data_IF_601768389169
#
_entry.id   IF_601768389169
#
_cell.length_a   1.000
_cell.length_b   1.000
_cell.length_c   1.000
_cell.angle_alpha   90.00
_cell.angle_beta   90.00
_cell.angle_gamma   90.00
#
_symmetry.space_group_name_H-M   'P 1'
#
loop_
_entity.id
_entity.type
_entity.pdbx_description
1 polymer ?
#
# COMPACT_ATOMS: atom_id res chain seq x y z
N UNK A 1 -0.55 -1.50 -2.57
CA UNK A 1 -0.02 -1.25 -0.99
C UNK A 1 -0.65 0.54 -1.09
N UNK A 2 -0.85 1.17 -0.06
CA UNK A 2 -1.13 2.38 -0.24
C UNK A 2 0.07 3.06 -0.25
N UNK A 3 0.92 3.85 -1.17
CA UNK A 3 2.72 4.68 -0.82
C UNK A 3 2.12 6.26 -0.17
N UNK A 4 0.84 6.39 0.10
CA UNK A 4 0.74 7.77 0.84
C UNK A 4 0.17 8.01 2.32
N UNK A 5 1.26 8.71 3.05
CA UNK A 5 1.31 8.51 4.44
C UNK A 5 0.76 10.00 4.78
N UNK A 6 -0.79 10.29 5.27
CA UNK A 6 -1.56 11.14 5.77
C UNK A 6 -0.97 11.72 6.79
N UNK A 7 -0.56 13.22 6.96
CA UNK A 7 -0.54 13.34 8.10
C UNK A 7 -1.04 15.05 8.15
N UNK A 8 -2.02 15.07 9.10
CA UNK A 8 -2.50 16.45 10.08
C UNK A 8 -1.48 17.31 10.69
N UNK A 9 -1.25 18.37 10.42
CA UNK A 9 -0.60 18.98 11.16
C UNK A 9 -1.16 20.35 11.71
N UNK A 10 -1.17 20.56 13.08
CA UNK A 10 -1.49 21.76 13.41
C UNK A 10 -0.58 22.69 13.88
N UNK A 11 -0.16 23.27 13.54
CA UNK A 11 0.77 24.54 14.01
C UNK A 11 0.78 26.17 13.49
N UNK A 12 0.60 26.98 14.38
CA UNK A 12 0.78 28.47 14.52
C UNK A 12 1.90 29.27 14.26
N UNK A 13 3.10 28.64 14.34
CA UNK A 13 4.66 29.20 14.19
C UNK A 13 5.17 28.67 13.02
N UNK A 14 4.72 29.82 11.91
CA UNK A 14 5.28 29.78 10.64
C UNK A 14 6.89 29.63 9.99
N UNK A 15 7.76 30.33 11.39
CA UNK A 15 8.98 30.41 10.92
C UNK A 15 9.74 29.14 11.86
N UNK A 16 9.02 28.38 12.22
CA UNK A 16 9.76 27.11 12.66
C UNK A 16 9.19 25.50 11.62
N UNK A 17 8.15 26.12 10.77
CA UNK A 17 7.40 25.21 10.20
C UNK A 17 7.89 24.35 9.05
N UNK A 18 8.65 25.01 8.06
CA UNK A 18 9.38 25.02 6.85
C UNK A 18 10.62 23.75 6.71
N UNK A 19 11.58 24.16 7.99
CA UNK A 19 12.17 22.86 8.49
C UNK A 19 12.08 22.15 9.25
N UNK A 20 11.19 21.87 9.86
CA UNK A 20 10.29 20.68 10.46
C UNK A 20 9.42 19.79 9.59
N UNK A 21 8.61 21.01 8.65
CA UNK A 21 7.98 19.94 7.48
C UNK A 21 8.95 18.89 6.89
N UNK A 22 10.01 19.33 6.48
CA UNK A 22 11.03 18.92 5.88
C UNK A 22 11.73 17.64 6.17
N UNK A 23 11.93 17.91 8.06
CA UNK A 23 12.56 16.94 8.68
C UNK A 23 11.53 15.68 8.67
N UNK A 24 10.48 15.90 8.92
CA UNK A 24 8.98 14.76 9.34
C UNK A 24 8.72 14.69 7.61
N UNK A 25 9.13 14.93 6.28
CA UNK A 25 8.96 14.49 5.20
C UNK A 25 9.98 12.87 4.76
N UNK A 26 11.69 13.81 5.24
CA UNK A 26 12.85 12.62 5.38
C UNK A 26 12.58 11.33 6.74
N UNK A 27 11.82 11.65 7.51
CA UNK A 27 11.31 10.37 8.14
C UNK A 27 10.50 9.42 7.24
N UNK A 28 9.24 9.63 6.95
CA UNK A 28 8.23 9.42 5.55
C UNK A 28 9.06 8.83 4.95
N UNK A 29 9.80 9.20 3.83
CA UNK A 29 10.36 9.18 2.52
C UNK A 29 11.58 8.04 3.11
N UNK A 30 11.85 7.78 4.01
CA UNK A 30 12.49 6.85 4.48
C UNK A 30 12.17 5.73 4.08
N UNK A 31 11.03 5.26 4.39
CA UNK A 31 10.16 4.30 4.13
C UNK A 31 9.60 4.21 2.97
N UNK A 32 10.11 4.38 1.98
CA UNK A 32 9.65 4.79 0.48
C UNK A 32 8.10 5.37 0.45
N UNK A 33 7.80 6.07 1.24
CA UNK A 33 6.10 6.75 1.20
C UNK A 33 6.35 7.97 0.97
N UNK A 34 4.78 8.07 0.10
CA UNK A 34 5.02 10.18 0.19
C UNK A 34 4.41 10.43 0.56
N UNK A 35 4.52 11.72 1.45
CA UNK A 35 4.32 12.24 2.55
C UNK A 35 3.20 13.79 2.05
N UNK A 36 1.97 13.27 2.69
CA UNK A 36 0.61 14.07 2.01
C UNK A 36 0.28 14.59 3.16
N UNK A 37 1.26 16.07 3.95
CA UNK A 37 1.33 17.01 4.85
C UNK A 37 -0.07 18.16 4.67
N UNK A 38 -1.25 18.29 5.23
CA UNK A 38 -2.29 19.08 5.69
C UNK A 38 -1.97 19.77 6.64
N UNK A 39 -1.55 21.27 6.45
CA UNK A 39 -1.31 21.80 8.11
C UNK A 39 -2.49 22.83 7.70
N UNK A 40 -2.83 23.20 9.21
CA UNK A 40 -3.53 24.12 9.61
C UNK A 40 -3.50 24.81 11.09
N UNK A 41 -4.28 25.58 10.82
CA UNK A 41 -3.90 26.46 12.79
C UNK A 41 -5.07 26.34 13.39
N UNK A 42 -4.46 26.79 14.37
CA UNK A 42 -5.67 26.58 15.83
C UNK A 42 -6.68 27.24 15.44
N UNK A 43 -7.28 28.13 15.29
CA UNK A 43 -8.17 28.69 15.22
C UNK A 43 -9.09 29.15 13.25
N UNK A 44 -8.46 27.54 12.89
CA UNK A 44 -8.64 27.87 11.18
C UNK A 44 -9.68 27.34 11.34
N UNK A 45 -11.19 27.73 10.57
CA UNK A 45 -12.67 27.83 10.53
C UNK A 45 -12.90 26.09 10.67
N UNK A 46 -12.33 25.61 9.22
CA UNK A 46 -12.52 24.61 8.78
C UNK A 46 -11.59 22.64 9.90
N UNK A 47 -11.00 23.70 11.03
CA UNK A 47 -9.88 22.61 11.72
C UNK A 47 -10.99 21.36 12.34
N UNK A 48 -12.18 21.48 12.46
CA UNK A 48 -13.34 20.45 12.93
C UNK A 48 -13.64 19.43 11.75
N UNK A 49 -13.66 19.94 10.57
CA UNK A 49 -14.04 19.62 9.68
C UNK A 49 -12.61 18.72 8.68
N UNK A 50 -11.93 19.12 8.98
CA UNK A 50 -10.45 18.44 8.75
C UNK A 50 -10.33 17.23 9.82
N UNK A 51 -10.72 17.14 10.99
CA UNK A 51 -9.81 16.15 11.73
C UNK A 51 -11.15 15.14 11.56
N UNK A 52 -12.08 14.91 10.95
CA UNK A 52 -13.37 13.89 10.08
C UNK A 52 -12.73 13.55 9.33
N UNK A 53 -11.69 13.94 8.82
CA UNK A 53 -10.85 13.27 6.96
C UNK A 53 -9.77 11.80 8.32
N UNK A 54 -9.65 11.11 7.23
CA UNK A 54 -8.53 9.97 7.45
C UNK A 54 -7.08 10.63 7.42
N UNK A 55 -6.48 10.17 7.70
CA UNK A 55 -5.13 10.79 8.64
C UNK A 55 -4.42 9.25 9.22
N UNK A 56 -3.12 9.23 8.77
CA UNK A 56 -2.25 8.14 9.18
C UNK A 56 -1.36 8.63 10.55
N UNK A 57 -1.62 10.02 10.76
CA UNK A 57 -1.14 10.62 11.86
C UNK A 57 -1.27 12.18 12.05
N UNK A 58 -1.33 12.34 13.48
CA UNK A 58 -1.91 13.82 13.52
C UNK A 58 -0.86 14.25 14.66
N UNK A 59 0.20 15.35 14.06
CA UNK A 59 1.07 16.14 14.67
C UNK A 59 0.20 17.33 15.19
N UNK A 60 0.41 17.76 16.57
CA UNK A 60 -0.33 18.82 17.18
C UNK A 60 0.67 19.56 17.82
N UNK A 61 0.85 20.89 18.23
CA UNK A 61 1.25 22.05 18.82
C UNK A 61 0.30 21.80 20.11
N UNK A 62 0.61 21.48 21.28
CA UNK A 62 -0.40 22.06 22.28
C UNK A 62 -0.82 23.32 22.59
N UNK A 63 0.16 24.67 22.26
CA UNK A 63 -0.18 25.80 22.82
C UNK A 63 -0.96 26.33 21.23
N UNK A 64 -1.82 26.63 20.86
CA UNK A 64 -2.47 26.98 19.56
C UNK A 64 -2.96 28.16 19.72
N UNK A 65 -2.99 28.96 18.53
CA UNK A 65 -4.00 30.30 18.60
C UNK A 65 -5.42 29.74 19.02
N UNK A 66 -6.20 30.47 19.80
CA UNK A 66 -7.67 30.52 19.89
C UNK A 66 -8.03 29.25 20.17
N UNK A 67 -7.45 27.81 20.32
CA UNK A 67 -7.34 27.47 20.92
C UNK A 67 -6.41 26.11 21.81
N UNK A 68 -6.58 25.35 22.96
CA UNK A 68 -5.51 24.49 22.94
C UNK A 68 -5.73 23.07 22.62
N UNK A 69 -4.62 22.43 22.51
CA UNK A 69 -4.53 20.89 21.64
C UNK A 69 -5.76 20.15 22.37
N UNK A 70 -5.16 19.95 23.70
CA UNK A 70 -6.44 19.22 24.26
C UNK A 70 -7.75 19.47 24.56
N UNK A 71 -8.30 20.22 23.80
CA UNK A 71 -9.31 20.80 23.03
C UNK A 71 -10.12 19.98 21.88
N UNK A 72 -8.72 20.12 21.18
CA UNK A 72 -8.86 19.48 19.60
C UNK A 72 -9.30 17.91 19.61
N UNK A 73 -8.23 17.36 20.79
CA UNK A 73 -8.22 15.99 20.85
C UNK A 73 -9.42 15.57 21.46
N UNK A 74 -9.85 16.50 22.48
CA UNK A 74 -11.34 15.91 23.15
C UNK A 74 -12.16 15.59 22.05
N UNK A 75 -12.64 16.84 21.23
CA UNK A 75 -13.60 16.51 20.05
C UNK A 75 -13.53 15.57 19.20
N UNK A 76 -12.02 14.97 18.72
CA UNK A 76 -11.52 13.64 17.73
C UNK A 76 -12.21 12.76 18.13
N UNK A 77 -12.31 12.31 19.74
CA UNK A 77 -12.95 11.21 20.51
C UNK A 77 -14.16 11.44 20.62
N UNK A 78 -14.99 12.63 20.23
CA UNK A 78 -16.42 12.62 20.28
C UNK A 78 -16.77 12.15 19.42
N UNK A 79 -15.89 11.88 18.00
CA UNK A 79 -16.22 11.41 16.78
C UNK A 79 -15.88 10.25 16.26
N UNK A 80 -15.65 9.32 17.33
CA UNK A 80 -14.94 8.04 17.30
C UNK A 80 -13.79 8.06 16.42
N UNK A 81 -12.96 9.04 16.42
CA UNK A 81 -11.90 9.03 15.84
C UNK A 81 -10.79 8.36 16.69
N UNK A 82 -10.09 7.68 16.40
CA UNK A 82 -8.81 7.19 17.66
C UNK A 82 -7.43 7.22 16.80
N UNK A 83 -7.26 8.16 15.65
CA UNK A 83 -5.47 7.99 15.18
C UNK A 83 -4.75 8.31 15.95
N UNK A 84 -3.40 7.83 16.24
CA UNK A 84 -2.33 7.97 16.61
C UNK A 84 -2.22 9.50 16.69
N UNK A 85 -1.90 10.43 17.85
CA UNK A 85 -1.78 11.58 17.74
C UNK A 85 -0.35 11.81 18.77
N UNK A 86 0.75 12.83 17.87
CA UNK A 86 2.11 13.23 18.57
C UNK A 86 1.69 14.76 18.72
N UNK A 87 1.94 15.09 20.30
CA UNK A 87 1.79 16.39 20.83
C UNK A 87 2.94 16.68 21.32
N UNK A 88 3.08 18.00 20.24
CA UNK A 88 4.41 18.91 21.20
C UNK A 88 4.07 19.73 22.10
N UNK A 89 5.49 20.41 22.56
CA UNK A 89 5.16 21.88 23.13
C UNK A 89 6.23 22.42 23.36
N UNK A 90 7.13 23.57 23.67
CA UNK A 90 8.11 24.53 24.60
C UNK A 90 7.45 24.03 25.88
N UNK A 91 6.63 23.96 26.47
CA UNK A 91 6.27 23.76 28.26
C UNK A 91 5.95 22.09 28.31
N UNK A 92 6.82 21.15 28.09
CA UNK A 92 6.55 19.72 28.14
C UNK A 92 5.50 19.24 29.29
N UNK A 93 5.73 19.72 30.40
CA UNK A 93 5.72 19.66 31.54
C UNK A 93 4.13 19.74 31.58
N UNK A 94 3.68 21.44 30.96
CA UNK A 94 2.38 21.85 31.72
C UNK A 94 1.60 20.83 30.75
N UNK A 95 1.89 20.84 29.41
CA UNK A 95 1.08 19.73 28.17
C UNK A 95 1.07 18.15 28.98
N UNK A 96 1.73 17.74 29.64
CA UNK A 96 1.44 16.15 30.16
C UNK A 96 0.56 16.76 31.47
N UNK A 97 0.16 17.63 31.89
CA UNK A 97 -0.26 17.58 33.43
C UNK A 97 -1.75 17.88 32.55
N UNK A 98 -1.81 18.96 32.02
CA UNK A 98 -3.20 19.17 30.70
C UNK A 98 -3.47 17.83 30.40
N UNK A 99 -3.12 17.24 29.73
CA UNK A 99 -3.51 16.43 28.75
C UNK A 99 -3.51 14.85 29.42
N UNK A 100 -3.07 14.97 30.74
CA UNK A 100 -3.30 13.74 31.55
C UNK A 100 -4.48 14.27 33.07
N UNK A 101 -4.34 15.51 32.84
CA UNK A 101 -5.37 16.38 33.59
C UNK A 101 -5.18 16.42 35.08
N UNK A 102 -4.08 16.15 34.91
CA UNK A 102 -3.30 16.02 36.65
C UNK A 102 -3.60 17.17 37.05
N UNK A 103 -4.34 17.40 37.86
CA UNK A 103 -4.86 18.53 39.36
C UNK A 103 -4.26 18.51 40.33
N UNK A 104 -3.84 18.54 41.57
CA UNK A 104 -2.77 19.03 42.62
C UNK A 104 -3.50 17.86 43.83
N UNK A 105 -4.61 17.71 43.06
CA UNK A 105 -5.60 16.66 44.40
C UNK A 105 -5.52 15.19 43.72
N UNK A 106 -5.09 15.11 42.64
CA UNK A 106 -5.19 13.33 42.16
C UNK A 106 -6.57 13.08 41.86
N UNK A 107 -7.60 14.34 41.56
CA UNK A 107 -8.61 13.20 40.93
C UNK A 107 -8.60 12.62 39.32
N UNK A 108 -9.16 11.40 39.16
CA UNK A 108 -8.91 10.68 37.80
C UNK A 108 -10.09 11.19 36.94
N UNK A 109 -9.56 11.28 35.75
CA UNK A 109 -10.49 11.53 34.64
C UNK A 109 -9.83 10.99 33.21
N UNK A 110 -10.67 10.23 32.37
CA UNK A 110 -10.69 9.32 31.52
C UNK A 110 -9.04 9.84 30.65
N UNK A 111 -8.33 8.92 30.46
CA UNK A 111 -6.94 9.34 29.91
C UNK A 111 -7.34 9.58 28.36
N UNK A 112 -6.67 10.71 27.73
CA UNK A 112 -7.40 10.48 26.23
C UNK A 112 -6.49 9.38 25.58
N UNK A 113 -6.92 8.39 25.01
CA UNK A 113 -6.15 7.07 24.33
C UNK A 113 -5.33 8.01 22.91
N UNK A 114 -3.97 7.00 22.61
CA UNK A 114 -3.27 7.08 21.61
C UNK A 114 -2.47 8.37 21.22
N UNK A 115 -2.28 9.38 22.73
CA UNK A 115 -1.33 9.99 22.55
C UNK A 115 0.04 9.75 22.87
N UNK A 116 1.14 10.62 22.45
CA UNK A 116 2.25 10.14 22.34
C UNK A 116 2.94 11.95 22.59
N UNK A 117 3.66 12.20 23.73
CA UNK A 117 4.37 13.26 24.21
C UNK A 117 5.99 13.49 23.72
N UNK A 118 5.96 14.66 23.32
CA UNK A 118 7.48 15.45 23.09
C UNK A 118 7.55 16.67 23.45
N UNK A 119 9.03 17.43 23.80
CA UNK A 119 8.88 18.52 23.66
C UNK A 119 9.31 19.45 22.31
N UNK A 120 9.00 20.30 21.75
CA UNK A 120 9.65 20.64 20.95
C UNK A 120 11.10 20.93 20.15
N UNK A 121 11.84 20.88 21.18
CA UNK A 121 13.03 20.51 20.76
C UNK A 121 13.19 19.46 19.66
N UNK A 122 14.36 19.75 18.48
CA UNK A 122 14.38 18.73 17.40
C UNK A 122 14.55 17.35 17.98
N UNK A 123 15.99 17.52 18.61
CA UNK A 123 16.57 15.99 19.47
C UNK A 123 15.36 15.74 19.98
N UNK A 124 14.17 15.99 20.66
CA UNK A 124 13.45 14.64 21.19
C UNK A 124 12.04 14.51 20.09
N UNK A 125 11.09 15.61 19.37
CA UNK A 125 10.58 15.49 18.48
C UNK A 125 10.97 14.59 17.27
N UNK A 126 11.45 14.92 16.60
CA UNK A 126 11.94 14.06 15.41
C UNK A 126 12.16 12.32 15.45
N UNK A 127 13.09 12.09 16.81
CA UNK A 127 13.28 10.93 17.07
C UNK A 127 11.76 10.05 17.63
N UNK A 128 11.14 11.00 17.92
CA UNK A 128 9.65 10.84 18.67
C UNK A 128 8.85 10.50 17.57
N UNK A 129 8.94 11.18 16.93
CA UNK A 129 7.89 11.10 15.31
C UNK A 129 8.41 10.35 14.60
N UNK A 130 9.81 9.73 14.38
CA UNK A 130 10.20 8.59 13.51
C UNK A 130 9.54 7.14 14.20
N UNK A 131 9.55 7.28 15.52
CA UNK A 131 8.97 5.71 16.27
C UNK A 131 7.55 6.06 16.38
N UNK A 132 6.66 7.09 15.93
CA UNK A 132 5.27 6.79 15.77
C UNK A 132 4.88 6.64 14.60
N UNK A 133 5.67 6.97 13.01
CA UNK A 133 5.84 6.75 12.13
C UNK A 133 6.01 5.44 11.41
N UNK A 134 7.18 4.89 12.19
CA UNK A 134 7.50 3.40 12.06
C UNK A 134 6.42 2.09 12.73
N UNK A 135 5.93 2.76 14.11
CA UNK A 135 4.41 2.28 14.26
C UNK A 135 3.49 2.22 13.53
N UNK A 136 2.96 3.25 12.37
CA UNK A 136 1.80 3.23 11.73
C UNK A 136 2.04 2.18 10.56
N UNK A 137 3.12 2.43 10.21
CA UNK A 137 4.33 1.99 8.94
C UNK A 137 3.42 0.31 9.08
N UNK A 138 4.30 -0.46 10.59
CA UNK A 138 3.98 -1.85 10.60
C UNK A 138 2.85 -2.04 10.75
N UNK A 139 1.86 -1.28 11.22
CA UNK A 139 0.62 -1.63 10.93
C UNK A 139 -0.14 -1.43 9.93
N UNK A 140 0.39 -0.53 8.96
CA UNK A 140 -0.21 -0.52 7.21
C UNK A 140 -0.41 -1.77 6.49
N UNK A 141 1.51 -2.18 7.18
CA UNK A 141 1.80 -3.83 6.75
C UNK A 141 1.18 -4.81 7.06
N UNK A 142 0.67 -4.77 8.24
CA UNK A 142 -0.75 -5.60 9.06
C UNK A 142 -1.49 -5.68 8.21
N UNK A 143 -2.11 -4.45 7.73
CA UNK A 143 -3.43 -4.27 7.04
C UNK A 143 -3.28 -4.89 5.37
N UNK A 144 -1.94 -5.18 4.97
CA UNK A 144 -1.33 -5.48 3.18
C UNK A 144 -1.67 -7.26 3.91
N UNK A 145 -1.30 -7.65 5.35
CA UNK A 145 -0.74 -8.89 5.69
C UNK A 145 -2.29 -9.32 5.81
N UNK A 146 -3.66 -8.77 6.20
CA UNK A 146 -5.21 -9.17 6.65
C UNK A 146 -5.23 -9.40 4.96
N UNK A 147 -5.04 -8.45 3.67
CA UNK A 147 -5.26 -9.26 2.54
C UNK A 147 -4.38 -10.36 2.12
N UNK A 148 -3.45 -10.47 2.57
CA UNK A 148 -2.55 -11.53 2.86
C UNK A 148 -2.76 -12.84 2.99
N UNK A 149 -3.35 -12.82 4.83
CA UNK A 149 -4.24 -13.84 5.61
C UNK A 149 -5.19 -13.89 4.77
N UNK A 150 -5.91 -13.29 3.87
CA UNK A 150 -7.70 -13.68 3.58
C UNK A 150 -6.90 -14.38 2.23
N UNK A 151 -5.93 -14.03 1.14
CA UNK A 151 -5.38 -14.63 -0.18
C UNK A 151 -4.69 -15.92 0.57
N UNK A 152 -3.82 -16.07 1.48
CA UNK A 152 -3.24 -16.73 2.36
C UNK A 152 -4.61 -18.32 2.53
N UNK A 153 -5.35 -17.90 3.15
CA UNK A 153 -6.24 -18.84 3.51
C UNK A 153 -7.19 -19.17 2.01
N UNK A 154 -7.44 -18.56 1.36
CA UNK A 154 -8.22 -18.87 -0.21
C UNK A 154 -7.10 -19.64 -0.72
N UNK A 155 -6.07 -19.62 -1.00
CA UNK A 155 -4.89 -20.28 -1.60
C UNK A 155 -4.85 -22.00 -0.70
N UNK A 156 -5.12 -21.39 0.35
CA UNK A 156 -4.85 -23.20 1.67
C UNK A 156 -6.17 -23.89 1.20
N UNK A 157 -7.43 -23.47 0.99
CA UNK A 157 -8.42 -23.81 0.49
C UNK A 157 -8.46 -24.35 -0.88
N UNK A 158 -7.66 -23.36 -2.39
CA UNK A 158 -7.62 -23.81 -3.36
C UNK A 158 -6.58 -25.07 -3.61
N UNK A 159 -4.94 -25.44 -2.88
CA UNK A 159 -4.46 -26.24 -2.02
C UNK A 159 -5.31 -27.44 -1.59
N UNK A 160 -5.73 -26.87 -0.94
CA UNK A 160 -6.72 -28.39 -0.28
C UNK A 160 -7.77 -29.29 -1.59
N UNK A 161 -8.46 -28.10 -2.02
CA UNK A 161 -9.30 -28.70 -3.01
C UNK A 161 -8.65 -29.32 -4.36
N UNK A 162 -6.91 -29.00 -4.39
CA UNK A 162 -6.11 -29.63 -5.21
C UNK A 162 -6.14 -31.09 -4.50
N UNK A 163 -5.65 -30.89 -3.21
CA UNK A 163 -5.30 -32.38 -3.22
C UNK A 163 -6.84 -33.36 -2.48
N UNK A 164 -8.07 -33.03 -2.83
CA UNK A 164 -8.88 -33.78 -2.71
C UNK A 164 -9.11 -34.12 -4.18
N UNK A 165 -8.77 -33.16 -5.28
CA UNK A 165 -8.72 -34.28 -6.54
C UNK A 165 -7.50 -35.19 -6.56
N UNK A 166 -6.86 -34.67 -6.51
CA UNK A 166 -5.22 -35.82 -5.98
C UNK A 166 -6.20 -37.19 -5.10
N UNK A 167 -6.25 -37.54 -4.17
CA UNK A 167 -6.92 -38.07 -3.53
C UNK A 167 -8.06 -39.13 -4.11
N UNK A 168 -8.92 -37.97 -5.34
CA UNK A 168 -9.97 -38.79 -5.71
C UNK A 168 -9.50 -39.77 -6.71
N UNK A 169 -8.48 -39.22 -7.42
CA UNK A 169 -7.21 -40.00 -8.55
C UNK A 169 -7.39 -41.20 -8.37
N UNK A 170 -6.35 -40.96 -7.24
CA UNK A 170 -6.07 -41.97 -6.91
C UNK A 170 -6.75 -43.17 -5.75
N UNK A 171 -8.12 -42.55 -5.34
CA UNK A 171 -8.77 -43.11 -4.61
C UNK A 171 -10.19 -44.14 -5.15
N UNK A 172 -10.90 -43.43 -6.28
CA UNK A 172 -11.88 -43.91 -6.98
C UNK A 172 -11.76 -45.10 -7.59
N UNK A 173 -12.96 -46.06 -7.65
CA UNK A 173 -13.52 -46.59 -8.76
C UNK A 173 -13.23 -46.18 -10.29
N UNK A 174 -12.77 -47.01 -10.80
CA UNK A 174 -12.37 -46.69 -12.36
C UNK A 174 -14.12 -46.16 -12.73
N UNK A 175 -15.01 -46.40 -12.28
CA UNK A 175 -16.44 -46.04 -13.11
C UNK A 175 -16.62 -44.86 -12.54
N UNK A 176 -16.53 -44.70 -11.05
CA UNK A 176 -16.04 -42.60 -10.50
C UNK A 176 -15.50 -42.19 -11.62
N UNK A 177 -14.00 -42.76 -11.63
CA UNK A 177 -13.16 -41.81 -12.56
C UNK A 177 -13.63 -41.63 -14.10
N UNK A 178 -14.19 -42.97 -14.62
CA UNK A 178 -14.46 -42.45 -15.77
C UNK A 178 -15.50 -41.06 -15.62
N UNK A 179 -16.52 -41.24 -14.94
CA UNK A 179 -17.91 -40.28 -15.23
C UNK A 179 -17.06 -38.57 -14.61
N UNK A 180 -15.58 -38.32 -13.82
CA UNK A 180 -15.40 -37.63 -13.67
C UNK A 180 -14.53 -36.99 -14.80
N UNK A 181 -13.89 -37.76 -15.29
CA UNK A 181 -13.10 -37.92 -16.90
C UNK A 181 -14.05 -36.92 -17.72
N UNK A 182 -15.41 -37.62 -18.10
CA UNK A 182 -16.72 -37.16 -18.95
C UNK A 182 -17.18 -35.96 -18.32
N UNK A 183 -16.93 -35.44 -17.31
CA UNK A 183 -17.65 -34.21 -16.46
C UNK A 183 -16.81 -33.15 -16.94
N UNK A 184 -15.39 -33.51 -16.41
CA UNK A 184 -14.65 -32.42 -16.85
C UNK A 184 -14.04 -32.42 -18.28
N UNK A 185 -14.21 -33.18 -19.40
CA UNK A 185 -14.04 -33.27 -20.46
C UNK A 185 -15.08 -32.34 -21.13
N UNK A 186 -16.06 -32.72 -21.03
CA UNK A 186 -17.36 -31.68 -21.39
C UNK A 186 -18.16 -30.86 -21.17
N UNK A 187 -17.91 -30.71 -19.61
CA UNK A 187 -18.32 -29.48 -18.75
C UNK A 187 -17.17 -28.17 -18.44
N UNK A 188 -16.24 -28.32 -18.38
CA UNK A 188 -15.08 -27.70 -17.83
C UNK A 188 -14.13 -27.16 -19.19
N UNK A 189 -13.25 -28.59 -20.14
CA UNK A 189 -12.24 -28.32 -20.78
C UNK A 189 -12.99 -27.67 -22.28
N UNK A 190 -14.12 -28.17 -22.54
CA UNK A 190 -14.48 -28.40 -23.97
C UNK A 190 -15.19 -26.65 -24.47
N UNK A 191 -16.06 -26.81 -23.35
CA UNK A 191 -17.26 -25.27 -23.16
C UNK A 191 -15.45 -24.00 -22.85
N UNK A 192 -14.82 -24.17 -21.78
CA UNK A 192 -13.67 -23.02 -22.37
C UNK A 192 -13.02 -23.09 -22.87
N UNK A 193 -12.66 -24.29 -24.17
CA UNK A 193 -11.56 -24.24 -24.68
C UNK A 193 -12.27 -23.11 -26.42
N UNK A 194 -13.74 -23.89 -26.48
CA UNK A 194 -14.60 -22.99 -27.19
C UNK A 194 -14.80 -21.91 -27.09
N UNK A 195 -15.00 -20.82 -25.82
CA UNK A 195 -15.37 -19.89 -26.08
C UNK A 195 -13.92 -19.06 -25.59
N UNK A 196 -12.66 -19.91 -25.42
CA UNK A 196 -11.41 -19.21 -25.43
C UNK A 196 -11.13 -18.75 -26.90
N UNK A 197 -10.96 -19.54 -27.77
CA UNK A 197 -11.24 -19.73 -29.33
C UNK A 197 -12.04 -18.48 -29.72
N UNK A 198 -13.34 -18.75 -29.65
CA UNK A 198 -14.27 -17.60 -30.26
C UNK A 198 -13.81 -16.15 -29.75
N UNK A 199 -13.46 -16.20 -28.46
CA UNK A 199 -13.13 -14.82 -28.33
C UNK A 199 -11.69 -14.42 -28.42
N UNK A 200 -10.74 -15.20 -28.94
CA UNK A 200 -9.67 -14.69 -29.74
C UNK A 200 -9.94 -14.30 -31.30
N UNK A 201 -10.52 -15.31 -31.96
CA UNK A 201 -11.13 -15.30 -33.38
C UNK A 201 -11.70 -13.77 -33.45
N UNK A 202 -12.56 -13.30 -32.23
CA UNK A 202 -13.18 -11.96 -32.33
C UNK A 202 -12.00 -11.21 -32.55
N UNK A 203 -11.29 -11.09 -31.55
CA UNK A 203 -10.20 -10.24 -31.38
C UNK A 203 -9.19 -9.99 -32.34
N UNK A 204 -8.85 -11.20 -32.73
CA UNK A 204 -8.18 -11.39 -34.63
C UNK A 204 -8.82 -11.00 -35.52
N UNK A 205 -9.95 -11.07 -35.84
CA UNK A 205 -10.36 -10.75 -37.26
C UNK A 205 -11.18 -9.21 -37.09
N UNK A 206 -10.85 -8.31 -35.95
CA UNK A 206 -11.13 -7.02 -35.71
C UNK A 206 -10.35 -6.35 -36.16
N UNK A 207 -10.35 -5.37 -37.00
CA UNK A 207 -9.24 -4.39 -37.82
C UNK A 207 -9.35 -3.27 -36.36
N UNK A 208 -9.36 -2.83 -35.51
CA UNK A 208 -8.90 -2.42 -34.73
C UNK A 208 -8.10 -3.62 -33.32
N UNK A 209 -7.58 -4.10 -33.46
CA UNK A 209 -7.65 -5.32 -32.51
C UNK A 209 -6.62 -5.16 -31.55
N UNK A 210 -5.96 -3.60 -31.23
CA UNK A 210 -5.72 -3.18 -29.85
C UNK A 210 -6.92 -2.70 -29.32
N UNK A 211 -7.86 -2.19 -29.75
CA UNK A 211 -8.73 -1.80 -29.41
C UNK A 211 -9.95 -3.07 -28.56
N UNK A 212 -9.46 -3.98 -29.23
CA UNK A 212 -10.65 -4.79 -29.37
C UNK A 212 -9.42 -5.79 -27.74
N UNK A 213 -8.62 -6.30 -27.88
CA UNK A 213 -7.77 -6.78 -26.96
C UNK A 213 -7.78 -5.96 -25.41
N UNK A 214 -7.75 -4.64 -25.54
CA UNK A 214 -7.65 -3.31 -24.53
C UNK A 214 -8.81 -3.80 -23.54
N UNK A 215 -9.97 -4.39 -24.39
CA UNK A 215 -11.52 -3.94 -24.12
C UNK A 215 -11.92 -5.54 -23.85
N UNK A 216 -10.49 -6.48 -24.31
CA UNK A 216 -11.40 -7.86 -23.65
C UNK A 216 -10.96 -8.72 -22.05
N UNK A 217 -11.50 -9.71 -21.44
CA UNK A 217 -10.87 -10.13 -20.26
C UNK A 217 -9.24 -10.15 -20.15
N UNK A 218 -9.01 -9.91 -18.54
CA UNK A 218 -7.58 -9.50 -17.91
C UNK A 218 -6.63 -10.97 -18.54
N UNK A 219 -7.67 -12.08 -18.55
CA UNK A 219 -6.59 -13.21 -19.01
C UNK A 219 -6.66 -13.27 -20.73
N UNK A 220 -6.79 -12.53 -21.21
CA UNK A 220 -6.48 -12.36 -22.33
C UNK A 220 -5.25 -11.37 -22.65
N UNK A 221 -4.92 -10.53 -21.70
CA UNK A 221 -3.95 -9.43 -21.27
C UNK A 221 -3.43 -9.44 -19.98
N UNK A 222 -2.80 -10.58 -20.16
CA UNK A 222 -2.07 -10.56 -18.40
C UNK A 222 -0.86 -9.06 -18.61
N UNK A 223 -0.58 -8.66 -16.86
CA UNK A 223 0.47 -7.96 -17.11
C UNK A 223 1.94 -7.89 -17.71
N UNK A 224 2.34 -9.43 -18.19
CA UNK A 224 3.37 -8.87 -18.74
C UNK A 224 3.09 -8.77 -20.12
N UNK A 225 2.02 -9.42 -20.98
CA UNK A 225 1.93 -8.62 -22.25
C UNK A 225 1.28 -7.17 -22.37
N UNK A 226 0.73 -6.62 -21.11
CA UNK A 226 0.27 -5.43 -20.73
C UNK A 226 1.76 -4.39 -20.73
N UNK A 227 2.67 -4.82 -20.63
CA UNK A 227 3.91 -4.33 -20.19
C UNK A 227 4.50 -4.56 -21.56
N UNK A 228 4.45 -5.66 -22.61
CA UNK A 228 5.12 -5.44 -23.96
C UNK A 228 4.30 -4.78 -24.70
N UNK A 229 3.09 -4.49 -24.65
CA UNK A 229 3.05 -3.82 -25.59
C UNK A 229 2.82 -2.06 -25.11
N UNK A 230 2.90 -1.75 -23.65
CA UNK A 230 3.59 -0.36 -22.90
C UNK A 230 4.88 -0.34 -23.74
N UNK A 231 5.94 -1.57 -23.40
CA UNK A 231 7.34 -1.22 -23.99
C UNK A 231 7.33 -0.76 -25.34
N UNK A 232 6.24 -0.89 -26.22
CA UNK A 232 6.18 -0.79 -27.97
C UNK A 232 5.70 0.70 -27.97
N UNK A 233 4.88 0.97 -27.15
CA UNK A 233 4.27 2.34 -27.09
C UNK A 233 5.77 3.28 -26.79
N UNK A 234 6.27 2.90 -25.70
CA UNK A 234 7.61 3.67 -25.03
C UNK A 234 8.55 4.10 -26.63
N UNK A 235 8.47 2.73 -27.41
CA UNK A 235 9.48 2.70 -28.11
C UNK A 235 9.61 3.74 -29.24
N UNK A 236 8.04 3.94 -29.57
CA UNK A 236 7.60 4.68 -30.62
C UNK A 236 7.80 6.23 -30.19
N UNK A 237 7.27 6.56 -28.85
CA UNK A 237 7.21 7.81 -28.40
C UNK A 237 9.03 8.41 -27.83
N UNK A 238 9.36 7.50 -28.16
CA UNK A 238 11.07 7.45 -28.01
C UNK A 238 11.52 7.99 -29.40
N UNK A 239 11.34 7.03 -30.35
CA UNK A 239 11.92 7.21 -31.58
C UNK A 239 11.13 8.66 -32.75
N UNK A 240 10.28 8.56 -32.48
CA UNK A 240 9.20 9.36 -33.14
C UNK A 240 8.61 10.92 -32.32
N UNK A 241 8.85 10.49 -31.01
CA UNK A 241 8.45 12.21 -30.15
C UNK A 241 8.99 12.25 -29.42
N UNK A 242 10.23 11.96 -29.50
CA UNK A 242 11.34 12.51 -28.57
C UNK A 242 11.59 12.51 -27.28
N UNK A 243 10.89 11.17 -26.45
CA UNK A 243 10.78 10.92 -25.55
C UNK A 243 11.91 10.50 -24.43
N UNK A 244 12.37 11.58 -23.56
CA UNK A 244 13.38 11.54 -23.16
C UNK A 244 13.28 10.69 -21.61
N UNK A 245 13.72 8.99 -21.74
CA UNK A 245 13.96 7.94 -20.62
C UNK A 245 15.06 7.44 -20.50
N UNK A 246 15.27 6.79 -19.20
CA UNK A 246 15.97 6.09 -18.64
C UNK A 246 16.43 5.05 -19.74
N UNK A 247 17.48 4.45 -20.46
CA UNK A 247 18.01 3.02 -20.96
C UNK A 247 17.40 2.05 -20.68
N UNK A 248 17.48 1.75 -19.44
CA UNK A 248 17.24 0.56 -19.03
C UNK A 248 15.80 0.27 -19.07
N UNK A 249 14.51 1.12 -19.62
CA UNK A 249 13.30 0.89 -19.81
C UNK A 249 13.01 0.96 -21.30
N UNK A 250 14.27 0.62 -21.91
CA UNK A 250 14.21 0.00 -23.54
C UNK A 250 13.95 -1.16 -23.42
N UNK A 251 13.97 -1.95 -22.27
CA UNK A 251 13.57 -3.40 -22.62
C UNK A 251 12.18 -3.34 -21.23
N UNK A 252 11.63 -2.67 -21.18
CA UNK A 252 10.54 -2.14 -20.13
C UNK A 252 9.79 -3.22 -19.55
N UNK A 253 8.92 -3.96 -20.79
CA UNK A 253 8.80 -5.95 -20.04
C UNK A 253 9.34 -6.82 -19.11
N UNK A 254 10.87 -6.72 -19.46
CA UNK A 254 11.80 -7.40 -19.07
C UNK A 254 12.19 -6.70 -17.38
N UNK A 255 12.63 -5.74 -17.49
CA UNK A 255 12.70 -4.83 -16.40
C UNK A 255 11.60 -4.59 -15.33
N UNK A 256 10.34 -4.72 -15.97
CA UNK A 256 9.06 -4.43 -15.28
C UNK A 256 8.70 -6.21 -14.63
N UNK A 257 9.07 -6.78 -15.27
CA UNK A 257 8.96 -8.42 -15.41
C UNK A 257 9.94 -8.47 -13.59
N UNK A 258 11.09 -8.04 -13.91
CA UNK A 258 11.83 -8.49 -13.10
C UNK A 258 11.78 -7.17 -11.85
N UNK A 259 11.40 -6.57 -11.93
CA UNK A 259 11.49 -5.55 -10.56
C UNK A 259 9.87 -5.62 -9.77
N UNK A 260 8.43 -5.94 -10.51
CA UNK A 260 7.57 -5.99 -9.88
C UNK A 260 7.08 -7.03 -10.46
N UNK A 261 6.47 -7.42 -11.51
CA UNK A 261 5.95 -8.45 -11.83
C UNK A 261 5.90 -9.92 -10.76
N UNK A 262 7.44 -10.54 -10.67
CA UNK A 262 7.56 -11.71 -10.17
C UNK A 262 7.61 -11.09 -8.91
N UNK A 263 7.74 -10.46 -8.07
CA UNK A 263 7.65 -10.10 -6.90
C UNK A 263 6.28 -10.26 -6.30
N UNK A 264 5.47 -9.75 -6.93
CA UNK A 264 3.76 -9.42 -7.20
C UNK A 264 3.18 -10.75 -6.73
N UNK A 265 3.84 -11.52 -8.02
CA UNK A 265 3.21 -13.02 -8.19
C UNK A 265 3.30 -14.10 -7.03
N UNK A 266 4.89 -13.85 -6.59
CA UNK A 266 5.33 -14.84 -5.44
C UNK A 266 4.71 -13.88 -4.24
N UNK A 267 4.23 -12.63 -4.25
CA UNK A 267 3.45 -11.83 -2.82
C UNK A 267 2.28 -12.47 -2.72
N UNK A 268 1.27 -13.04 -3.87
CA UNK A 268 0.13 -13.38 -4.15
C UNK A 268 -0.13 -14.60 -3.95
N UNK A 269 1.02 -15.51 -3.50
CA UNK A 269 1.43 -16.78 -3.20
C UNK A 269 2.05 -17.27 -2.16
N UNK A 270 2.29 -15.96 -1.79
CA UNK A 270 3.49 -16.46 -0.23
C UNK A 270 2.63 -16.59 0.79
N UNK A 271 2.84 -17.85 1.51
CA UNK A 271 2.33 -18.07 3.02
C UNK A 271 3.28 -17.86 4.17
N UNK A 272 2.45 -17.39 5.30
CA UNK A 272 2.83 -17.55 7.02
C UNK A 272 3.72 -18.80 7.12
N UNK A 273 4.45 -18.11 7.42
CA UNK A 273 5.58 -19.08 8.17
C UNK A 273 6.19 -19.18 9.10
N UNK A 274 5.20 -19.91 10.29
CA UNK A 274 5.48 -19.81 11.89
C UNK A 274 6.85 -20.18 12.52
N UNK A 275 7.65 -20.32 11.28
CA UNK A 275 9.09 -21.45 11.40
C UNK A 275 10.14 -20.90 12.57
N UNK A 276 10.40 -19.43 12.47
CA UNK A 276 10.45 -18.10 13.26
C UNK A 276 10.10 -17.99 14.63
N UNK A 277 10.46 -18.30 15.91
CA UNK A 277 9.86 -18.59 16.80
C UNK A 277 9.73 -16.92 17.38
N UNK A 278 9.96 -15.71 17.08
CA UNK A 278 10.25 -14.42 17.20
C UNK A 278 9.87 -13.50 16.21
N UNK A 279 9.19 -13.81 15.18
CA UNK A 279 9.10 -13.13 13.98
C UNK A 279 7.94 -14.10 12.95
N UNK A 280 6.63 -13.62 12.67
CA UNK A 280 5.71 -13.99 11.78
C UNK A 280 7.11 -13.83 10.45
N UNK A 281 6.77 -14.46 9.19
CA UNK A 281 7.17 -14.42 7.84
C UNK A 281 6.41 -14.68 6.89
N UNK A 282 6.58 -14.09 5.87
CA UNK A 282 5.82 -14.41 4.39
C UNK A 282 6.99 -15.04 3.77
N UNK A 283 6.47 -16.50 3.14
CA UNK A 283 7.27 -17.23 1.98
C UNK A 283 6.83 -17.58 0.82
N UNK A 284 7.47 -16.85 0.11
CA UNK A 284 7.12 -17.12 -1.43
C UNK A 284 7.72 -17.91 -2.24
N UNK A 285 7.76 -17.82 -3.37
CA UNK A 285 8.44 -18.62 -4.68
C UNK A 285 8.45 -17.61 -5.01
N UNK A 286 10.03 -17.54 -5.84
CA UNK A 286 10.07 -17.03 -7.63
C UNK A 286 11.46 -18.15 -7.68
N UNK A 287 10.43 -18.36 -9.22
CA UNK A 287 11.50 -19.30 -9.85
C UNK A 287 12.11 -20.81 -9.38
N UNK A 288 11.41 -21.15 -8.80
CA UNK A 288 11.80 -22.45 -7.68
C UNK A 288 12.84 -22.28 -6.07
N UNK A 289 12.55 -20.83 -6.05
CA UNK A 289 13.40 -20.44 -4.88
C UNK A 289 12.99 -19.57 -4.19
N UNK A 290 12.60 -20.25 -2.88
CA UNK A 290 11.99 -19.54 -1.68
C UNK A 290 12.07 -17.71 -1.09
N UNK A 291 11.55 -17.17 -1.19
CA UNK A 291 11.68 -16.14 -0.44
C UNK A 291 11.31 -15.92 0.46
N UNK A 292 11.66 -14.74 1.17
CA UNK A 292 11.39 -14.34 2.32
C UNK A 292 11.16 -12.77 2.44
N UNK A 293 9.93 -12.44 2.67
CA UNK A 293 8.99 -10.85 2.47
C UNK A 293 9.53 -10.50 4.15
N UNK A 294 10.93 -9.91 4.12
CA UNK A 294 11.33 -8.73 4.81
C UNK A 294 10.95 -7.38 5.13
N UNK A 295 11.18 -6.45 5.86
CA UNK A 295 10.93 -4.74 5.61
C UNK A 295 11.63 -4.22 4.73
N UNK A 296 12.92 -5.10 4.26
CA UNK A 296 14.29 -3.97 3.63
C UNK A 296 13.65 -4.57 2.08
N UNK A 297 12.74 -6.06 2.01
CA UNK A 297 11.87 -5.73 0.94
C UNK A 297 11.10 -5.23 0.34
N UNK A 298 9.98 -5.35 1.39
CA UNK A 298 8.88 -4.75 1.08
C UNK A 298 9.60 -2.34 1.07
N UNK A 299 10.45 -2.27 1.55
CA UNK A 299 11.36 -0.74 1.14
C UNK A 299 11.78 -0.69 -0.36
N UNK A 300 12.32 -1.79 -0.86
CA UNK A 300 12.71 -1.91 -2.52
C UNK A 300 11.76 -2.30 -3.05
N UNK A 301 10.25 -3.09 -3.10
CA UNK A 301 9.65 -2.78 -3.81
C UNK A 301 8.63 -1.50 -3.68
N UNK A 302 8.59 -1.07 -2.46
CA UNK A 302 7.93 0.36 -2.59
C UNK A 302 8.80 1.21 -3.35
N UNK A 303 10.17 1.16 -3.36
CA UNK A 303 11.14 1.92 -4.37
C UNK A 303 10.80 1.90 -5.58
N UNK A 304 10.32 0.84 -5.58
CA UNK A 304 10.35 0.05 -7.18
C UNK A 304 8.68 0.74 -7.81
N UNK A 305 8.03 0.34 -7.16
CA UNK A 305 6.55 1.37 -7.23
C UNK A 305 6.59 3.03 -7.76
N UNK A 306 7.47 3.54 -6.67
CA UNK A 306 7.21 4.62 -6.85
C UNK A 306 8.09 4.94 -8.12
N UNK A 307 9.45 4.57 -8.35
CA UNK A 307 10.06 4.77 -9.79
C UNK A 307 9.27 4.56 -10.82
N UNK A 308 8.25 3.33 -11.09
CA UNK A 308 7.20 2.79 -12.07
C UNK A 308 6.00 3.91 -12.36
N UNK A 309 6.20 4.56 -10.88
CA UNK A 309 4.98 5.52 -11.01
C UNK A 309 5.39 6.55 -11.48
N UNK A 310 6.61 7.14 -11.47
CA UNK A 310 7.70 8.61 -11.99
C UNK A 310 7.20 8.17 -13.87
N UNK A 311 7.94 6.96 -14.02
CA UNK A 311 7.99 6.28 -15.69
C UNK A 311 6.71 6.20 -16.47
N UNK A 312 5.47 5.86 -15.76
CA UNK A 312 4.07 5.67 -16.68
C UNK A 312 3.47 7.03 -16.25
N UNK A 313 3.68 7.89 -15.31
CA UNK A 313 3.35 9.31 -15.63
C UNK A 313 3.62 10.08 -16.54
N UNK A 314 5.07 9.87 -16.96
CA UNK A 314 5.89 10.41 -18.09
C UNK A 314 5.42 10.20 -19.22
N UNK A 315 5.45 9.13 -19.37
CA UNK A 315 4.63 8.32 -20.48
C UNK A 315 3.23 8.60 -21.08
N UNK A 316 2.66 8.42 -20.12
CA UNK A 316 1.36 9.34 -20.05
C UNK A 316 1.24 11.23 -20.66
N UNK A 317 2.28 11.73 -19.51
CA UNK A 317 2.04 13.21 -20.17
C UNK A 317 2.67 12.98 -21.34
N UNK A 318 3.93 12.56 -22.15
CA UNK A 318 4.20 12.39 -23.07
C UNK A 318 2.77 12.45 -24.35
N UNK A 319 1.80 12.00 -24.04
CA UNK A 319 0.52 12.24 -25.20
C UNK A 319 0.05 13.23 -25.20
N UNK A 320 0.31 14.34 -23.62
CA UNK A 320 0.00 15.57 -24.56
C UNK A 320 0.38 16.13 -25.08
N UNK A 321 1.61 16.09 -25.57
CA UNK A 321 2.62 16.70 -26.38
C UNK A 321 2.39 16.39 -28.13
N UNK A 322 1.18 15.12 -28.41
CA UNK A 322 1.10 14.31 -29.97
C UNK A 322 0.05 15.22 -29.96
#
# INVERSE_FOLDING_TARGET
MNVNFKVLWFEDEMGWRPSSERSMKRIIESHNLVPIITWKKGDEGDAEEELKKEYDLILMDYELRGTMGNILIKKLRQFDIYTDVVFYSGNYNKMVKALYNIDEKGMNIEPVDGIYFSDRKREELFPKLQKVVDKVVRRMQDIVNLRGVVLDNVSGFENQMQNILVLTANKFSQAQIKSLNEYTKNKLIVPAKNEYIRKIDEIESNPEALKAIISAPDYFLDSYKKARLVGRVIKILVDEYGLVIDKKYNKFAEVYYNEIIKYRNALGHAMRSNEHADREVFIGEIDKTPLIFTEDLFRQMRASLNEYQQVINLVENSFNQI
#
